data_IF_782618072693
#
_entry.id   IF_782618072693
#
_cell.length_a   1.000
_cell.length_b   1.000
_cell.length_c   1.000
_cell.angle_alpha   90.00
_cell.angle_beta   90.00
_cell.angle_gamma   90.00
#
_symmetry.space_group_name_H-M   'P 1'
#
loop_
_entity.id
_entity.type
_entity.pdbx_description
1 polymer ?
#
# COMPACT_ATOMS: atom_id res chain seq x y z
N UNK A 1 8.08 3.74 5.59
CA UNK A 1 8.52 5.19 5.03
C UNK A 1 6.86 5.28 4.57
N UNK A 2 7.07 7.27 5.31
CA UNK A 2 5.59 7.87 5.00
C UNK A 2 5.86 8.76 4.11
N UNK A 3 4.42 9.41 3.75
CA UNK A 3 4.82 10.34 2.51
C UNK A 3 5.12 10.26 1.15
N UNK A 4 4.37 8.47 0.85
CA UNK A 4 5.45 8.07 -0.84
C UNK A 4 4.64 9.12 -2.16
N UNK A 5 5.67 9.43 -2.57
CA UNK A 5 5.07 10.22 -4.15
C UNK A 5 5.57 9.10 -5.26
N UNK A 6 6.22 8.22 -5.08
CA UNK A 6 6.39 6.80 -6.43
C UNK A 6 7.36 6.20 -5.76
N UNK A 7 7.61 4.52 -5.98
CA UNK A 7 7.75 3.71 -5.95
C UNK A 7 8.41 2.68 -7.11
N UNK A 8 9.85 2.28 -7.17
CA UNK A 8 10.22 1.72 -7.73
C UNK A 8 10.96 0.61 -6.88
N UNK A 9 10.70 -0.70 -7.38
CA UNK A 9 10.88 -1.90 -7.27
C UNK A 9 11.87 -2.85 -8.38
N UNK A 10 13.47 -3.20 -7.57
CA UNK A 10 14.20 -3.57 -8.55
C UNK A 10 14.19 -5.26 -8.95
N UNK A 11 13.24 -6.22 -8.52
CA UNK A 11 13.02 -7.17 -8.14
C UNK A 11 14.23 -8.11 -7.83
N UNK A 12 14.78 -7.53 -7.01
CA UNK A 12 15.75 -8.46 -6.20
C UNK A 12 15.11 -8.09 -4.48
N UNK A 13 14.89 -7.47 -3.64
CA UNK A 13 14.28 -6.63 -2.81
C UNK A 13 14.03 -5.57 -2.46
N UNK A 14 14.94 -4.64 -3.30
CA UNK A 14 15.06 -3.00 -2.44
C UNK A 14 14.04 -2.36 -3.40
N UNK A 15 13.39 -1.49 -2.50
CA UNK A 15 12.52 -0.50 -3.06
C UNK A 15 13.09 0.86 -2.56
N UNK A 16 13.10 1.62 -3.95
CA UNK A 16 13.51 3.16 -4.11
C UNK A 16 12.42 3.94 -4.05
N UNK A 17 12.42 4.79 -2.86
CA UNK A 17 11.15 5.61 -2.83
C UNK A 17 11.49 7.22 -2.46
N UNK A 18 10.13 7.91 -3.57
CA UNK A 18 10.70 8.98 -3.38
C UNK A 18 9.58 9.94 -2.28
N UNK A 19 10.19 10.20 -1.10
CA UNK A 19 9.30 10.40 -0.17
C UNK A 19 9.39 12.13 -0.39
N UNK A 20 7.43 12.58 -0.36
CA UNK A 20 8.00 13.92 0.03
C UNK A 20 7.87 14.79 1.43
N UNK A 21 8.60 15.62 1.22
CA UNK A 21 9.25 16.92 2.38
C UNK A 21 8.89 17.98 2.02
N UNK A 22 8.70 19.21 3.15
CA UNK A 22 7.94 20.51 3.34
C UNK A 22 8.54 21.25 2.06
N UNK A 23 10.29 21.09 1.87
CA UNK A 23 11.13 21.44 1.25
C UNK A 23 11.10 20.99 -0.37
N UNK A 24 10.84 20.07 -0.58
CA UNK A 24 10.88 18.88 -1.53
C UNK A 24 10.57 17.41 -1.67
N UNK A 25 11.62 16.62 -1.75
CA UNK A 25 11.76 15.46 -1.77
C UNK A 25 12.89 14.74 -1.54
N UNK A 26 12.63 13.33 -1.15
CA UNK A 26 13.68 12.70 -0.57
C UNK A 26 14.03 11.42 -1.32
N UNK A 27 15.19 11.06 -1.80
CA UNK A 27 14.72 9.44 -2.12
C UNK A 27 15.51 8.78 -1.43
N UNK A 28 15.06 7.90 -1.21
CA UNK A 28 15.58 6.34 0.08
C UNK A 28 15.12 5.10 -0.69
N UNK A 29 15.95 4.62 -0.14
CA UNK A 29 16.44 2.70 -0.66
C UNK A 29 16.19 1.63 0.81
N UNK A 30 14.80 1.06 0.71
CA UNK A 30 14.77 0.07 2.11
C UNK A 30 14.53 -1.17 1.07
N UNK A 31 14.97 -2.11 2.11
CA UNK A 31 14.94 -3.39 2.12
C UNK A 31 13.78 -3.83 2.26
N UNK A 32 12.87 -5.00 1.37
CA UNK A 32 11.80 -5.14 1.79
C UNK A 32 11.91 -6.87 3.27
N UNK A 33 11.21 -6.79 4.25
CA UNK A 33 9.31 -6.30 3.82
C UNK A 33 9.74 -4.92 4.46
N UNK A 34 8.79 -4.09 4.35
CA UNK A 34 8.43 -2.72 4.77
C UNK A 34 6.82 -2.38 4.41
N UNK A 35 6.37 -1.72 5.76
CA UNK A 35 5.37 -0.49 5.49
C UNK A 35 5.80 0.84 4.66
N UNK A 36 4.56 1.19 3.69
CA UNK A 36 4.71 2.18 3.30
C UNK A 36 3.53 3.00 3.46
N UNK A 37 3.55 4.47 3.53
CA UNK A 37 2.27 5.24 2.96
C UNK A 37 1.93 5.78 2.26
N UNK A 38 0.84 5.97 1.07
CA UNK A 38 0.54 6.95 0.50
C UNK A 38 0.15 7.83 0.15
N UNK A 39 0.65 8.91 -0.90
CA UNK A 39 -0.11 10.41 -0.66
C UNK A 39 -1.21 10.37 -1.78
N UNK A 40 -2.28 10.79 -1.59
CA UNK A 40 -3.95 10.97 -2.68
C UNK A 40 -3.23 11.36 -3.88
N UNK A 41 -2.46 12.11 -4.04
CA UNK A 41 -1.46 12.92 -5.13
C UNK A 41 -0.22 11.61 -5.91
N UNK A 42 -0.16 10.86 -5.28
CA UNK A 42 1.10 10.34 -5.48
C UNK A 42 0.55 9.26 -7.17
N UNK A 43 -0.70 9.51 -7.61
CA UNK A 43 -1.29 8.37 -8.21
C UNK A 43 -2.66 8.84 -8.54
N UNK A 44 -3.14 8.89 -10.11
CA UNK A 44 -4.34 8.90 -10.25
C UNK A 44 -5.11 7.47 -10.52
N UNK A 45 -6.09 7.22 -9.59
CA UNK A 45 -6.96 6.05 -9.03
C UNK A 45 -7.47 5.96 -10.20
N UNK A 46 -7.58 4.78 -10.94
CA UNK A 46 -8.09 4.14 -12.15
C UNK A 46 -9.60 3.74 -11.97
N UNK A 47 -10.43 4.12 -13.29
CA UNK A 47 -12.12 3.57 -13.02
C UNK A 47 -11.95 2.56 -12.99
N UNK A 48 -12.89 1.17 -12.77
CA UNK A 48 -13.18 -0.27 -12.53
C UNK A 48 -13.45 -0.62 -14.11
N UNK A 49 -13.25 -1.69 -14.54
CA UNK A 49 -13.98 -2.66 -15.73
C UNK A 49 -15.05 -3.24 -15.37
N UNK A 50 -15.71 -3.50 -16.54
CA UNK A 50 -17.13 -3.83 -16.16
C UNK A 50 -17.05 -5.82 -15.89
N UNK A 51 -15.56 -5.66 -16.74
CA UNK A 51 -15.59 -7.58 -16.19
C UNK A 51 -14.54 -7.72 -14.58
N UNK A 52 -13.81 -6.40 -14.40
CA UNK A 52 -13.60 -6.54 -13.07
C UNK A 52 -14.31 -6.19 -11.98
N UNK A 53 -15.70 -5.91 -11.99
CA UNK A 53 -16.30 -6.29 -11.52
C UNK A 53 -17.01 -7.40 -11.28
N UNK A 54 -17.59 -7.77 -12.01
CA UNK A 54 -17.90 -9.54 -12.13
C UNK A 54 -16.67 -10.21 -11.49
N UNK A 55 -15.56 -9.78 -11.76
CA UNK A 55 -14.96 -11.05 -11.49
C UNK A 55 -14.49 -10.71 -9.69
N UNK A 56 -15.24 -9.87 -9.68
CA UNK A 56 -14.95 -9.27 -7.89
C UNK A 56 -15.92 -9.90 -7.35
N UNK A 57 -17.29 -9.69 -7.76
CA UNK A 57 -18.06 -10.39 -7.40
C UNK A 57 -18.44 -11.76 -6.83
N UNK A 58 -17.85 -12.45 -7.70
CA UNK A 58 -17.39 -13.87 -7.51
C UNK A 58 -16.25 -14.00 -6.30
N UNK A 59 -15.34 -13.27 -6.19
CA UNK A 59 -14.45 -13.39 -5.09
C UNK A 59 -14.90 -13.67 -3.61
N UNK A 60 -14.36 -14.30 -2.89
CA UNK A 60 -14.95 -14.38 -1.31
C UNK A 60 -14.31 -13.67 -0.57
N UNK A 61 -15.29 -12.91 0.23
CA UNK A 61 -14.74 -11.37 0.98
C UNK A 61 -14.68 -12.34 2.25
N UNK A 62 -13.21 -12.80 2.56
CA UNK A 62 -13.23 -13.00 4.31
C UNK A 62 -13.35 -12.04 5.12
N UNK A 63 -14.11 -12.01 5.89
CA UNK A 63 -14.71 -11.51 7.00
C UNK A 63 -14.03 -11.93 8.48
N UNK A 64 -13.14 -11.54 8.95
CA UNK A 64 -12.51 -11.41 10.74
C UNK A 64 -13.17 -10.82 11.57
N UNK A 65 -12.89 -11.17 12.24
CA UNK A 65 -13.07 -10.77 14.08
C UNK A 65 -12.24 -10.89 14.64
N UNK A 66 -12.44 -10.12 16.30
CA UNK A 66 -11.10 -10.61 16.86
C UNK A 66 -10.33 -11.39 17.26
N UNK A 67 -11.65 -12.50 17.32
CA UNK A 67 -11.29 -13.85 17.62
C UNK A 67 -10.35 -14.60 16.81
N UNK A 68 -10.11 -14.23 15.28
CA UNK A 68 -9.18 -14.15 14.54
C UNK A 68 -8.01 -14.02 14.77
N UNK A 69 -7.67 -13.14 15.40
CA UNK A 69 -6.42 -12.24 15.58
C UNK A 69 -5.71 -12.05 16.82
N UNK A 70 -4.35 -12.59 17.53
CA UNK A 70 -4.06 -12.16 18.54
C UNK A 70 -3.47 -11.37 18.74
N UNK A 71 -4.73 -10.69 19.49
CA UNK A 71 -5.16 -8.89 20.04
C UNK A 71 -5.62 -9.22 21.38
N UNK A 72 -5.27 -8.06 22.51
CA UNK A 72 -5.69 -7.54 23.70
C UNK A 72 -6.63 -6.87 23.23
N UNK A 73 -8.00 -7.59 23.76
CA UNK A 73 -9.27 -6.81 23.54
C UNK A 73 -9.29 -5.87 24.77
N UNK A 74 -8.95 -6.04 26.15
CA UNK A 74 -9.01 -4.82 27.36
C UNK A 74 -8.11 -3.50 27.14
N UNK A 75 -8.18 -3.28 25.66
CA UNK A 75 -7.40 -1.70 25.77
C UNK A 75 -7.84 -1.01 24.77
#
# INVERSE_FOLDING_TARGET
VSYLLSLDYDGKNIFTIKKQTEDGYQIVEVDGPCLVTVLSNANKPRYMSVRGIMEAFDKEVEVWSADKIDVDEAK
#
